data_IF_529656690573
#
_entry.id   IF_529656690573
#
_cell.length_a   1.000
_cell.length_b   1.000
_cell.length_c   1.000
_cell.angle_alpha   90.00
_cell.angle_beta   90.00
_cell.angle_gamma   90.00
#
_symmetry.space_group_name_H-M   'P 1'
#
loop_
_entity.id
_entity.type
_entity.pdbx_description
1 polymer ?
#
# COMPACT_ATOMS: atom_id res chain seq x y z
N UNK A 1 -6.94 37.84 27.04
CA UNK A 1 -6.97 36.22 27.82
C UNK A 1 -8.66 35.67 26.95
N UNK A 2 -8.55 35.36 26.00
CA UNK A 2 -9.16 34.81 24.98
C UNK A 2 -8.88 33.87 24.32
N UNK A 3 -8.98 32.39 24.54
CA UNK A 3 -8.46 31.32 24.58
C UNK A 3 -9.20 31.12 22.89
N UNK A 4 -7.82 30.97 22.71
CA UNK A 4 -8.64 29.73 21.09
C UNK A 4 -8.76 29.26 21.04
N UNK A 5 -10.20 28.93 20.18
CA UNK A 5 -10.72 27.76 20.28
C UNK A 5 -9.48 26.59 18.78
N UNK A 6 -9.11 26.07 19.13
CA UNK A 6 -7.90 24.97 17.88
C UNK A 6 -9.19 24.12 17.11
N UNK A 7 -9.25 24.56 16.26
CA UNK A 7 -9.91 23.92 15.12
C UNK A 7 -9.56 22.65 14.99
N UNK A 8 -10.30 21.54 16.14
CA UNK A 8 -10.17 20.11 15.00
C UNK A 8 -10.23 19.79 14.09
N UNK A 9 -9.48 19.45 13.51
CA UNK A 9 -9.29 19.20 11.89
C UNK A 9 -10.03 17.91 12.03
N UNK A 10 -11.63 17.93 11.82
CA UNK A 10 -12.47 16.74 11.51
C UNK A 10 -11.71 15.12 10.81
N UNK A 11 -10.86 14.96 11.63
CA UNK A 11 -10.43 13.44 11.48
C UNK A 11 -11.67 12.37 11.36
N UNK A 12 -12.24 11.78 10.25
CA UNK A 12 -13.18 11.02 9.99
C UNK A 12 -13.26 9.81 11.12
N UNK A 13 -14.59 9.66 11.32
CA UNK A 13 -14.46 8.70 12.37
C UNK A 13 -14.08 7.48 12.13
N UNK A 14 -13.79 6.44 12.21
CA UNK A 14 -13.09 5.27 12.44
C UNK A 14 -13.86 4.28 11.56
N UNK A 15 -14.14 3.54 10.75
CA UNK A 15 -14.90 3.01 9.85
C UNK A 15 -15.62 1.65 10.92
N UNK A 16 -16.68 1.65 11.70
CA UNK A 16 -16.96 0.79 12.80
C UNK A 16 -17.58 -0.84 12.05
N UNK A 17 -17.10 -1.79 12.75
CA UNK A 17 -17.76 -3.34 11.98
C UNK A 17 -18.04 -3.84 12.75
N UNK A 18 -19.33 -4.32 12.50
CA UNK A 18 -20.65 -5.34 12.96
C UNK A 18 -20.70 -6.56 13.28
N UNK A 19 -20.28 -6.93 14.65
CA UNK A 19 -20.44 -8.27 14.69
C UNK A 19 -21.12 -9.04 14.91
N UNK A 20 -21.80 -10.12 14.66
CA UNK A 20 -23.40 -10.55 14.56
C UNK A 20 -22.91 -11.30 16.22
N UNK A 21 -23.69 -11.46 17.34
CA UNK A 21 -23.58 -12.09 18.51
C UNK A 21 -24.94 -12.71 18.74
N UNK A 22 -25.56 -13.20 19.59
CA UNK A 22 -26.66 -13.65 20.37
C UNK A 22 -26.76 -12.42 20.98
N UNK A 23 -28.45 -11.81 21.46
CA UNK A 23 -28.80 -11.36 21.62
C UNK A 23 -29.86 -11.33 22.80
N UNK A 24 -30.02 -10.33 23.70
CA UNK A 24 -30.64 -11.04 25.11
C UNK A 24 -32.26 -11.87 24.96
N UNK A 25 -32.52 -11.18 23.56
CA UNK A 25 -34.54 -12.22 23.16
C UNK A 25 -33.77 -13.74 22.99
N UNK A 26 -32.34 -14.16 22.97
CA UNK A 26 -32.02 -15.34 22.26
C UNK A 26 -32.05 -15.69 20.69
N UNK A 27 -32.30 -14.38 20.10
CA UNK A 27 -32.49 -14.32 18.30
C UNK A 27 -30.81 -14.02 18.34
N UNK A 28 -29.93 -15.05 17.31
CA UNK A 28 -28.40 -14.92 16.66
C UNK A 28 -29.03 -13.77 16.04
N UNK A 29 -28.27 -12.52 15.66
CA UNK A 29 -28.23 -10.77 14.89
C UNK A 29 -28.16 -11.56 13.24
N UNK A 30 -27.66 -12.67 13.18
CA UNK A 30 -27.59 -12.73 11.81
C UNK A 30 -28.40 -12.63 10.68
N UNK A 31 -29.35 -13.14 11.19
CA UNK A 31 -30.84 -13.07 10.37
C UNK A 31 -31.26 -11.78 9.96
N UNK A 32 -31.38 -10.78 11.01
CA UNK A 32 -31.42 -9.30 11.17
C UNK A 32 -30.67 -8.46 10.10
N UNK A 33 -29.02 -9.13 10.45
CA UNK A 33 -27.65 -8.42 9.45
C UNK A 33 -28.16 -8.72 8.07
N UNK A 34 -28.33 -10.42 7.91
CA UNK A 34 -28.82 -10.45 6.45
C UNK A 34 -29.59 -9.59 5.63
N UNK A 35 -30.76 -9.40 6.48
CA UNK A 35 -31.92 -8.35 5.62
C UNK A 35 -31.68 -6.78 5.49
N UNK A 36 -30.68 -6.71 6.73
CA UNK A 36 -29.80 -5.37 6.18
C UNK A 36 -28.94 -5.39 5.04
N UNK A 37 -27.86 -6.53 4.82
CA UNK A 37 -27.40 -6.90 3.58
C UNK A 37 -28.24 -7.09 2.28
N UNK A 38 -29.06 -7.52 2.33
CA UNK A 38 -30.44 -7.60 1.30
C UNK A 38 -30.51 -6.49 0.59
N UNK A 39 -30.85 -5.42 2.07
CA UNK A 39 -31.46 -4.21 1.44
C UNK A 39 -30.09 -3.03 1.25
N UNK A 40 -28.89 -3.76 0.78
CA UNK A 40 -28.01 -2.88 0.54
C UNK A 40 -27.56 -1.56 1.93
N UNK A 41 -27.60 -2.45 2.74
CA UNK A 41 -27.27 -1.17 3.96
C UNK A 41 -25.58 -1.42 4.69
N UNK A 42 -25.85 -2.91 4.55
CA UNK A 42 -24.16 -3.31 5.17
C UNK A 42 -24.07 -4.45 3.91
N UNK A 43 -22.27 -4.83 3.74
CA UNK A 43 -21.82 -5.85 3.29
C UNK A 43 -21.13 -6.39 4.48
N UNK A 44 -21.23 -7.84 4.35
CA UNK A 44 -20.85 -9.29 4.96
C UNK A 44 -19.06 -9.74 4.44
N UNK A 45 -18.45 -8.73 4.93
CA UNK A 45 -16.89 -8.70 4.61
C UNK A 45 -16.44 -10.38 4.75
N UNK A 46 -16.87 -10.87 5.91
CA UNK A 46 -16.70 -12.56 6.71
C UNK A 46 -17.83 -12.48 6.83
N UNK A 47 -17.68 -14.03 7.23
CA UNK A 47 -19.11 -14.77 7.81
C UNK A 47 -18.86 -13.87 9.62
N UNK A 48 -19.78 -13.80 9.90
CA UNK A 48 -20.50 -12.91 11.11
C UNK A 48 -19.67 -11.65 11.36
N UNK A 49 -19.29 -10.81 10.36
CA UNK A 49 -18.67 -9.36 10.49
C UNK A 49 -19.04 -8.88 8.93
N UNK A 50 -19.74 -7.39 9.70
CA UNK A 50 -20.07 -7.08 8.62
C UNK A 50 -19.69 -5.19 8.79
N UNK A 51 -20.07 -5.01 7.80
CA UNK A 51 -19.17 -3.30 7.50
C UNK A 51 -20.56 -2.10 6.79
N UNK A 52 -20.56 -1.35 7.06
CA UNK A 52 -21.31 -0.44 6.33
C UNK A 52 -21.27 -0.32 4.86
N UNK A 53 -22.30 -0.29 3.86
CA UNK A 53 -21.93 -0.34 2.30
C UNK A 53 -21.39 0.59 2.28
N UNK A 54 -21.85 1.68 1.95
CA UNK A 54 -21.44 2.97 1.63
C UNK A 54 -19.76 3.56 2.49
N UNK A 55 -19.72 3.10 3.86
CA UNK A 55 -18.43 3.75 3.81
C UNK A 55 -17.81 2.66 3.27
N UNK A 56 -17.37 1.09 2.81
CA UNK A 56 -17.01 0.10 1.97
C UNK A 56 -16.63 0.71 0.76
N UNK A 57 -18.27 1.18 -0.23
CA UNK A 57 -17.73 0.94 -1.34
C UNK A 57 -16.72 2.87 -1.73
N UNK A 58 -17.12 3.78 -0.57
CA UNK A 58 -16.59 5.20 -0.62
C UNK A 58 -15.23 4.99 -0.24
N UNK A 59 -15.05 4.07 0.38
CA UNK A 59 -13.72 3.26 0.82
C UNK A 59 -12.26 3.10 -0.90
N UNK A 60 -11.39 3.76 -0.30
CA UNK A 60 -10.63 3.59 -1.53
C UNK A 60 -9.56 2.00 -1.42
N UNK A 61 -9.17 1.10 -2.10
CA UNK A 61 -8.71 -0.07 -2.11
C UNK A 61 -7.91 -0.52 -0.73
N UNK A 62 -6.92 0.90 -0.33
CA UNK A 62 -5.95 0.60 1.08
C UNK A 62 -7.00 0.54 2.15
N UNK A 63 -7.53 1.52 2.33
CA UNK A 63 -8.73 1.43 3.36
C UNK A 63 -9.51 0.20 3.67
N UNK A 64 -10.02 -0.44 2.38
CA UNK A 64 -10.42 -1.90 2.13
C UNK A 64 -9.93 -2.99 2.86
N UNK A 65 -8.49 -2.67 2.19
CA UNK A 65 -7.33 -4.04 2.80
C UNK A 65 -7.54 -3.51 4.83
N UNK A 66 -7.20 -2.58 5.10
CA UNK A 66 -7.60 -2.48 6.58
C UNK A 66 -8.71 -3.39 7.07
N UNK A 67 -9.77 -2.52 6.79
CA UNK A 67 -11.17 -3.38 6.78
C UNK A 67 -11.25 -4.77 6.49
N UNK A 68 -10.62 -5.64 5.42
CA UNK A 68 -10.42 -6.82 5.76
C UNK A 68 -9.40 -7.52 6.89
N UNK A 69 -8.81 -6.75 7.08
CA UNK A 69 -7.58 -7.75 8.08
C UNK A 69 -8.19 -7.49 9.86
N UNK A 70 -8.63 -5.79 9.82
CA UNK A 70 -9.70 -6.08 11.44
C UNK A 70 -10.75 -6.73 11.02
N UNK A 71 -11.43 -7.30 9.85
CA UNK A 71 -12.91 -7.90 10.26
C UNK A 71 -12.12 -9.81 9.79
N UNK A 72 -10.64 -10.16 10.15
CA UNK A 72 -10.41 -11.46 10.13
C UNK A 72 -9.81 -10.95 11.57
N UNK A 73 -9.28 -10.16 12.02
CA UNK A 73 -8.96 -10.23 13.47
C UNK A 73 -10.62 -10.32 14.61
N UNK A 74 -11.56 -9.71 14.18
CA UNK A 74 -12.75 -10.02 14.92
C UNK A 74 -13.11 -11.22 14.77
N UNK A 75 -13.36 -11.96 13.89
CA UNK A 75 -13.36 -13.18 13.57
C UNK A 75 -12.79 -14.41 13.88
N UNK A 76 -11.45 -13.95 13.92
CA UNK A 76 -10.08 -15.12 14.85
C UNK A 76 -9.15 -14.38 15.31
N UNK A 77 -9.89 -13.98 16.64
CA UNK A 77 -9.25 -12.45 17.67
C UNK A 77 -7.59 -13.84 17.64
N UNK A 78 -7.28 -14.67 17.52
CA UNK A 78 -5.64 -15.13 17.82
C UNK A 78 -5.00 -15.55 16.40
N UNK A 79 -5.68 -15.41 15.27
CA UNK A 79 -5.26 -14.88 13.60
C UNK A 79 -4.04 -14.39 13.82
N UNK A 80 -2.67 -15.29 13.70
CA UNK A 80 -0.93 -14.54 13.55
C UNK A 80 -0.82 -14.17 12.24
N UNK A 81 -0.88 -12.22 11.60
CA UNK A 81 -0.80 -12.30 10.86
C UNK A 81 0.55 -11.55 9.99
N UNK A 82 0.92 -12.01 8.76
CA UNK A 82 2.02 -12.33 8.32
C UNK A 82 2.50 -11.53 7.03
N UNK A 83 3.75 -11.14 6.63
CA UNK A 83 3.85 -10.45 5.18
C UNK A 83 3.17 -9.02 5.14
N UNK A 84 2.63 -9.14 4.12
CA UNK A 84 2.15 -7.77 3.91
C UNK A 84 0.75 -7.33 4.89
N UNK A 85 0.09 -8.38 5.42
CA UNK A 85 -0.82 -7.27 6.69
C UNK A 85 -0.16 -7.53 7.77
N UNK A 86 1.01 -7.84 8.05
CA UNK A 86 2.09 -7.50 8.96
C UNK A 86 2.82 -6.42 8.63
N UNK A 87 3.02 -5.91 7.16
CA UNK A 87 3.41 -4.74 7.12
C UNK A 87 2.66 -3.61 7.30
N UNK A 88 1.39 -3.76 7.11
CA UNK A 88 0.35 -2.76 7.08
C UNK A 88 0.00 -2.67 8.39
N UNK A 89 0.25 -3.64 9.36
CA UNK A 89 -0.12 -3.54 10.95
C UNK A 89 1.32 -2.75 11.80
N UNK A 90 2.40 -3.01 10.99
CA UNK A 90 3.58 -2.55 11.43
C UNK A 90 3.59 -0.98 10.94
N UNK A 91 2.13 -0.73 10.19
CA UNK A 91 2.21 1.11 9.76
C UNK A 91 2.96 1.09 8.57
N UNK A 92 4.22 0.00 7.64
CA UNK A 92 4.48 0.19 6.70
C UNK A 92 4.10 0.01 5.61
N UNK A 93 3.83 1.15 4.58
CA UNK A 93 3.21 1.35 2.96
C UNK A 93 3.30 0.41 2.63
N UNK A 94 1.97 -0.15 1.80
CA UNK A 94 2.15 -0.78 0.31
C UNK A 94 1.56 0.00 -0.63
N UNK A 95 2.32 0.07 -1.80
CA UNK A 95 1.84 1.22 -2.91
C UNK A 95 0.88 0.24 -3.67
N UNK A 96 0.79 -1.10 -3.58
CA UNK A 96 -0.26 -2.01 -4.09
C UNK A 96 -1.19 -2.55 -2.72
N UNK A 97 -2.34 -2.24 -2.98
CA UNK A 97 -3.54 -2.48 -2.07
C UNK A 97 -3.18 -4.45 -2.02
N UNK A 98 -2.99 -4.95 -0.89
CA UNK A 98 -2.79 -5.95 -0.96
C UNK A 98 -3.78 -6.85 -1.36
N UNK A 99 -3.67 -8.03 -2.06
CA UNK A 99 -4.69 -8.81 -2.86
C UNK A 99 -5.23 -9.86 -1.39
N UNK A 100 -4.56 -10.40 -0.47
CA UNK A 100 -4.89 -10.90 0.75
C UNK A 100 -4.87 -10.68 2.08
N UNK A 101 -5.69 -10.81 3.01
CA UNK A 101 -5.11 -11.26 4.22
C UNK A 101 -4.29 -12.28 4.58
N UNK A 102 -2.79 -12.37 5.02
CA UNK A 102 -1.96 -13.21 5.04
C UNK A 102 -2.00 -13.51 6.51
N UNK A 103 -2.17 -14.69 6.62
CA UNK A 103 -1.64 -15.29 7.93
C UNK A 103 -0.83 -16.47 8.19
N UNK A 104 -0.46 -16.82 9.13
CA UNK A 104 0.38 -18.06 9.56
C UNK A 104 -0.90 -19.41 10.04
N UNK A 105 -0.39 -20.72 9.57
CA UNK A 105 -1.38 -21.51 10.16
C UNK A 105 -0.37 -23.10 10.91
N UNK A 106 -0.53 -23.17 11.39
CA UNK A 106 0.75 -24.75 11.93
C UNK A 106 -0.53 -26.12 11.56
N UNK A 107 -2.34 -25.60 10.75
CA UNK A 107 -2.72 -26.81 10.27
C UNK A 107 -2.27 -26.77 8.45
N UNK A 108 -1.55 -27.52 8.04
CA UNK A 108 -0.68 -27.62 6.73
C UNK A 108 -2.00 -27.68 5.50
N UNK A 109 -3.53 -28.40 5.71
CA UNK A 109 -4.56 -28.69 4.96
C UNK A 109 -5.14 -27.13 4.71
N UNK A 110 -5.00 -25.93 5.76
CA UNK A 110 -5.30 -24.61 5.07
C UNK A 110 -4.38 -23.47 4.53
N UNK A 111 -2.98 -24.37 3.84
CA UNK A 111 -2.46 -23.71 3.51
C UNK A 111 -2.53 -23.16 2.28
N UNK A 112 -2.39 -22.01 1.71
CA UNK A 112 -3.23 -21.64 0.28
C UNK A 112 -4.03 -20.55 0.39
N UNK A 113 -4.87 -19.70 -0.91
CA UNK A 113 -5.69 -19.50 -0.80
C UNK A 113 -6.78 -19.53 -0.53
N UNK A 114 -8.03 -18.86 0.68
CA UNK A 114 -8.95 -19.74 0.94
C UNK A 114 -9.85 -18.74 -0.20
N UNK A 115 -11.26 -19.44 -0.68
CA UNK A 115 -11.96 -19.01 -1.50
C UNK A 115 -12.73 -17.26 -1.14
N UNK A 116 -12.59 -16.36 -2.07
CA UNK A 116 -13.27 -15.49 -2.84
C UNK A 116 -14.58 -15.94 -2.61
N UNK A 117 -15.41 -14.66 -1.44
CA UNK A 117 -16.55 -15.03 -1.06
C UNK A 117 -17.76 -13.81 -1.48
N UNK A 118 -18.86 -14.12 -1.74
CA UNK A 118 -19.56 -12.41 -2.09
C UNK A 118 -19.70 -11.77 -1.01
N UNK A 119 -19.60 -10.59 -0.70
CA UNK A 119 -20.22 -9.74 0.72
C UNK A 119 -21.49 -9.56 0.81
N UNK A 120 -22.11 -10.20 -0.70
CA UNK A 120 -23.76 -9.44 -0.98
C UNK A 120 -24.75 -10.71 -0.31
N UNK A 121 -24.13 -11.96 0.78
CA UNK A 121 -25.05 -12.96 1.59
C UNK A 121 -25.30 -14.10 0.67
N UNK A 122 -26.45 -14.18 0.50
CA UNK A 122 -27.62 -14.93 -0.50
C UNK A 122 -27.89 -13.82 -1.45
N UNK A 123 -27.99 -12.61 -1.79
CA UNK A 123 -28.29 -11.74 -2.48
C UNK A 123 -27.49 -11.85 -3.34
N UNK A 124 -27.82 -11.61 -5.10
CA UNK A 124 -26.78 -11.54 -6.00
C UNK A 124 -26.82 -10.03 -6.07
N UNK A 125 -25.74 -10.48 -6.57
CA UNK A 125 -24.62 -9.15 -7.05
C UNK A 125 -25.59 -8.14 -7.42
N UNK A 126 -26.32 -8.30 -8.75
CA UNK A 126 -26.85 -7.56 -9.89
C UNK A 126 -28.19 -6.68 -8.92
N UNK A 127 -29.03 -7.54 -7.81
CA UNK A 127 -30.20 -7.28 -7.00
C UNK A 127 -29.42 -6.19 -5.94
N UNK A 128 -28.37 -6.74 -5.57
CA UNK A 128 -27.67 -5.68 -4.23
C UNK A 128 -27.42 -4.17 -4.85
N UNK A 129 -26.63 -4.51 -6.02
CA UNK A 129 -26.48 -2.92 -6.57
C UNK A 129 -27.91 -2.22 -6.95
N UNK A 130 -28.70 -2.59 -7.60
CA UNK A 130 -29.88 -1.66 -7.36
C UNK A 130 -30.61 -1.52 -6.10
N UNK A 131 -30.63 -2.20 -5.32
CA UNK A 131 -31.19 -1.44 -4.12
C UNK A 131 -29.97 -0.58 -3.84
N UNK A 132 -29.08 -0.35 -3.59
CA UNK A 132 -27.71 0.28 -3.45
C UNK A 132 -28.26 0.91 -4.38
N UNK A 133 -27.83 1.70 -5.49
CA UNK A 133 -28.29 2.70 -6.39
C UNK A 133 -29.10 3.88 -6.34
N UNK A 134 -30.51 2.77 -5.60
CA UNK A 134 -31.75 3.33 -5.10
C UNK A 134 -31.72 4.07 -3.60
N UNK A 135 -30.68 3.67 -3.02
CA UNK A 135 -30.64 4.74 -2.04
C UNK A 135 -29.31 5.23 -1.51
N UNK A 136 -28.29 5.06 -2.52
CA UNK A 136 -27.33 6.41 -2.15
C UNK A 136 -26.59 6.77 -3.95
N UNK A 137 -26.97 8.10 -3.58
CA UNK A 137 -26.42 8.92 -5.04
C UNK A 137 -25.57 9.06 -5.59
N UNK A 138 -24.30 8.09 -5.47
CA UNK A 138 -23.14 7.83 -6.03
C UNK A 138 -23.48 6.94 -7.23
N UNK A 139 -22.32 6.57 -7.77
CA UNK A 139 -21.65 5.47 -8.34
C UNK A 139 -21.45 4.43 -7.91
N UNK A 140 -22.62 3.51 -8.29
CA UNK A 140 -22.57 2.04 -7.59
C UNK A 140 -20.98 1.40 -7.95
N UNK A 141 -20.51 0.42 -6.69
CA UNK A 141 -19.24 -0.34 -6.94
C UNK A 141 -19.22 -1.47 -8.10
N UNK A 142 -18.34 -1.67 -8.78
CA UNK A 142 -18.37 -2.84 -9.75
C UNK A 142 -18.13 -3.83 -8.97
N UNK A 143 -18.75 -5.11 -9.52
CA UNK A 143 -19.10 -6.33 -9.15
C UNK A 143 -17.68 -6.99 -8.43
N UNK A 144 -17.00 -6.48 -8.75
CA UNK A 144 -15.47 -7.25 -8.48
C UNK A 144 -15.05 -6.88 -6.84
N UNK A 145 -15.90 -5.29 -6.83
CA UNK A 145 -15.59 -4.54 -5.38
C UNK A 145 -17.15 -5.28 -4.33
N UNK A 146 -17.57 -6.24 -4.78
CA UNK A 146 -18.55 -6.94 -3.66
C UNK A 146 -18.00 -7.97 -3.50
N UNK A 147 -16.62 -8.19 -3.88
CA UNK A 147 -15.96 -9.61 -3.36
C UNK A 147 -14.86 -9.62 -2.38
N UNK A 148 -14.89 -10.41 -1.16
CA UNK A 148 -14.75 -9.85 -0.41
C UNK A 148 -12.60 -10.22 -0.57
N UNK A 149 -11.86 -9.42 0.40
CA UNK A 149 -10.07 -9.58 0.13
C UNK A 149 -9.98 -11.29 0.89
N UNK A 150 -9.71 -12.07 -0.25
CA UNK A 150 -9.64 -13.73 0.47
C UNK A 150 -7.91 -13.64 1.15
N UNK A 151 -8.74 -14.53 1.98
CA UNK A 151 -7.44 -15.18 3.02
C UNK A 151 -6.27 -16.14 2.39
N UNK A 152 -4.70 -15.78 2.77
CA UNK A 152 -4.11 -16.46 2.02
C UNK A 152 -3.06 -17.01 3.36
N UNK A 153 -2.90 -18.73 3.44
CA UNK A 153 -2.10 -19.02 5.22
C UNK A 153 -0.97 -19.31 4.38
N UNK A 154 -0.29 -19.49 5.40
CA UNK A 154 1.33 -19.79 5.19
C UNK A 154 1.49 -20.94 6.74
N UNK A 155 2.36 -21.69 6.15
CA UNK A 155 3.01 -22.16 7.65
C UNK A 155 4.03 -21.27 8.08
N UNK A 156 5.13 -21.44 9.12
CA UNK A 156 5.28 -20.95 9.93
C UNK A 156 6.67 -20.99 8.71
N UNK A 157 7.72 -19.90 9.04
CA UNK A 157 8.79 -19.90 8.35
C UNK A 157 9.79 -20.74 8.91
N UNK A 158 10.56 -21.08 7.44
CA UNK A 158 10.98 -22.64 7.70
C UNK A 158 12.46 -22.25 7.92
N UNK A 159 13.05 -22.83 9.24
CA UNK A 159 14.53 -22.68 9.52
C UNK A 159 15.41 -22.95 8.73
N UNK A 160 16.42 -22.63 8.44
CA UNK A 160 17.39 -23.13 7.22
C UNK A 160 17.79 -24.17 7.97
N UNK A 161 18.16 -25.19 6.85
CA UNK A 161 18.73 -26.43 7.39
C UNK A 161 17.92 -27.65 7.60
N UNK A 162 16.45 -26.83 7.97
CA UNK A 162 14.72 -27.86 8.58
C UNK A 162 14.10 -27.88 7.77
N UNK A 163 14.12 -29.64 7.37
CA UNK A 163 12.75 -30.04 6.83
C UNK A 163 11.43 -29.91 6.75
N UNK A 164 10.42 -29.46 5.92
CA UNK A 164 9.16 -29.38 6.70
C UNK A 164 8.53 -30.07 7.87
N UNK A 165 8.61 -31.34 7.46
CA UNK A 165 8.51 -32.60 8.60
C UNK A 165 8.91 -32.30 9.49
N UNK A 166 10.19 -31.93 9.86
CA UNK A 166 10.99 -31.49 11.22
C UNK A 166 10.40 -30.53 11.63
N UNK A 167 10.23 -29.33 10.87
CA UNK A 167 9.30 -27.80 11.73
C UNK A 167 8.26 -28.05 12.65
N UNK A 168 7.06 -29.23 11.44
CA UNK A 168 6.21 -29.53 11.98
C UNK A 168 5.96 -30.51 12.98
N UNK A 169 7.04 -31.43 13.15
CA UNK A 169 7.15 -31.91 14.59
C UNK A 169 7.48 -31.26 15.84
N UNK A 170 8.90 -30.05 15.40
CA UNK A 170 9.28 -29.17 16.81
C UNK A 170 8.29 -28.42 16.90
N UNK A 171 7.27 -27.69 16.17
CA UNK A 171 5.91 -27.59 16.51
C UNK A 171 5.15 -27.65 17.18
N UNK A 172 4.78 -29.40 17.25
CA UNK A 172 3.87 -29.92 17.55
C UNK A 172 4.30 -30.22 19.05
N UNK A 173 5.90 -30.67 19.15
CA UNK A 173 6.48 -30.46 20.57
C UNK A 173 6.54 -29.47 21.37
N UNK A 174 6.71 -27.84 20.81
CA UNK A 174 6.59 -27.00 21.09
C UNK A 174 7.83 -25.99 21.22
N UNK A 175 8.85 -26.98 20.56
CA UNK A 175 10.20 -26.87 20.48
C UNK A 175 10.11 -25.65 19.60
N UNK A 176 9.47 -25.63 18.36
CA UNK A 176 9.55 -24.41 17.60
C UNK A 176 8.17 -23.61 17.47
N UNK A 177 8.27 -22.61 18.22
CA UNK A 177 7.15 -21.34 18.43
C UNK A 177 7.02 -20.36 17.46
N UNK A 178 6.23 -20.13 16.53
CA UNK A 178 5.96 -18.57 15.86
C UNK A 178 5.95 -17.55 16.89
N UNK A 179 7.17 -16.74 16.31
CA UNK A 179 7.39 -15.68 16.90
C UNK A 179 6.18 -14.61 16.81
N UNK A 180 5.68 -14.34 17.84
CA UNK A 180 4.64 -12.98 17.28
C UNK A 180 4.57 -12.30 18.71
N UNK A 181 4.04 -11.29 18.13
CA UNK A 181 4.03 -9.97 19.00
C UNK A 181 2.18 -9.39 18.99
N UNK A 182 1.93 -8.29 19.73
CA UNK A 182 0.75 -8.06 20.02
C UNK A 182 0.66 -6.55 19.72
N UNK A 183 0.05 -5.87 18.75
CA UNK A 183 -0.25 -4.64 18.72
C UNK A 183 -1.57 -3.63 19.02
N UNK A 184 -1.83 -2.91 19.19
CA UNK A 184 -3.02 -2.36 20.01
C UNK A 184 -4.11 -2.32 18.84
N UNK A 185 -5.00 -2.10 18.95
CA UNK A 185 -6.46 -2.24 18.13
C UNK A 185 -6.32 -0.82 17.08
N UNK A 186 -5.37 0.53 18.05
CA UNK A 186 -5.07 2.01 17.22
C UNK A 186 -3.96 1.55 15.86
N UNK A 187 -3.67 0.64 15.98
CA UNK A 187 -2.56 1.42 14.66
C UNK A 187 -3.47 0.83 12.95
N UNK A 188 -4.62 0.59 12.97
CA UNK A 188 -5.75 1.02 12.00
C UNK A 188 -6.17 1.93 11.99
N UNK A 189 -5.76 3.31 11.94
CA UNK A 189 -6.66 4.91 12.15
C UNK A 189 -7.94 4.51 11.57
N UNK A 190 -8.36 3.81 10.35
CA UNK A 190 -9.31 4.00 9.92
C UNK A 190 -10.55 2.82 9.87
N UNK A 191 -9.90 2.32 10.50
CA UNK A 191 -10.90 0.71 11.21
C UNK A 191 -10.86 0.70 12.86
N UNK A 192 -12.04 0.76 12.96
CA UNK A 192 -12.46 0.11 14.49
C UNK A 192 -11.65 -0.73 14.67
N UNK A 193 -10.51 -1.55 15.25
CA UNK A 193 -9.96 -2.56 15.48
C UNK A 193 -10.82 -3.41 16.64
N UNK A 194 -10.46 -4.69 16.73
CA UNK A 194 -10.60 -5.69 18.35
C UNK A 194 -9.66 -4.94 19.18
N UNK A 195 -11.04 -4.67 20.53
CA UNK A 195 -10.17 -4.28 21.72
C UNK A 195 -8.88 -5.18 22.31
N UNK A 196 -8.82 -6.66 21.78
CA UNK A 196 -7.95 -7.60 21.78
C UNK A 196 -6.96 -6.89 21.13
N UNK A 197 -6.68 -6.15 20.31
CA UNK A 197 -5.50 -5.92 19.41
C UNK A 197 -5.27 -6.99 18.57
N UNK A 198 -3.99 -7.18 17.72
CA UNK A 198 -3.62 -7.87 16.70
C UNK A 198 -2.41 -8.65 16.89
N UNK A 199 -2.40 -9.65 16.69
CA UNK A 199 -1.21 -10.98 16.52
C UNK A 199 -0.59 -10.71 15.36
N UNK A 200 0.70 -10.59 15.49
CA UNK A 200 1.28 -10.38 14.19
C UNK A 200 2.89 -10.80 14.30
N UNK A 201 3.37 -11.16 13.43
CA UNK A 201 5.31 -11.71 12.93
C UNK A 201 5.41 -10.44 13.53
N UNK A 202 6.72 -10.26 14.65
CA UNK A 202 7.60 -9.22 14.86
C UNK A 202 8.18 -9.08 13.29
N UNK A 203 8.83 -7.61 13.50
CA UNK A 203 9.19 -6.70 11.92
C UNK A 203 10.20 -7.65 11.46
N UNK A 204 11.56 -8.16 12.10
CA UNK A 204 12.74 -8.92 11.78
C UNK A 204 12.37 -10.02 11.16
N UNK A 205 11.06 -10.77 10.98
CA UNK A 205 10.39 -11.67 10.70
C UNK A 205 10.02 -11.27 8.97
N UNK A 206 8.92 -10.45 9.73
CA UNK A 206 7.73 -9.89 8.81
C UNK A 206 8.28 -9.21 7.42
N UNK A 207 9.47 -8.01 8.07
CA UNK A 207 10.41 -7.34 6.95
C UNK A 207 10.98 -8.23 5.71
N UNK A 208 11.90 -9.08 6.00
CA UNK A 208 12.77 -9.71 4.78
C UNK A 208 11.71 -10.50 4.15
N UNK A 209 10.58 -11.32 4.78
CA UNK A 209 9.87 -12.45 4.07
C UNK A 209 9.18 -11.82 3.18
N UNK A 210 8.13 -10.61 3.81
CA UNK A 210 7.60 -10.19 2.80
C UNK A 210 8.37 -9.07 1.76
N UNK A 211 8.87 -8.38 2.08
CA UNK A 211 10.20 -7.28 1.03
C UNK A 211 10.93 -8.39 0.10
N UNK A 212 11.69 -9.27 0.79
CA UNK A 212 11.88 -10.73 -0.46
C UNK A 212 11.05 -10.85 -1.74
N UNK A 213 9.31 -10.64 -1.59
CA UNK A 213 9.14 -11.05 -2.28
C UNK A 213 7.93 -10.21 -3.15
N UNK A 214 8.05 -9.07 -2.61
CA UNK A 214 7.64 -7.58 -3.56
C UNK A 214 8.51 -7.37 -4.54
N UNK A 215 7.54 -6.67 -5.79
CA UNK A 215 8.89 -6.16 -6.87
C UNK A 215 9.25 -5.26 -6.22
N UNK A 216 10.50 -4.45 -6.96
CA UNK A 216 11.49 -3.76 -6.73
C UNK A 216 11.22 -2.57 -6.34
N UNK A 217 10.63 -1.69 -7.34
CA UNK A 217 9.58 -0.97 -6.42
C UNK A 217 9.35 -0.54 -4.96
N UNK A 218 7.67 -1.25 -4.84
CA UNK A 218 7.21 -2.01 -3.69
C UNK A 218 8.54 -1.71 -2.60
N UNK A 219 9.19 -3.20 -2.86
CA UNK A 219 10.19 -3.37 -1.73
C UNK A 219 11.21 -2.14 -1.13
N UNK A 220 11.30 -1.48 -2.41
CA UNK A 220 12.08 -0.08 -2.01
C UNK A 220 11.17 0.80 -1.09
N UNK A 221 9.99 1.17 -1.46
CA UNK A 221 8.93 1.75 -0.97
C UNK A 221 8.53 1.70 0.56
N UNK A 222 8.50 0.17 0.82
CA UNK A 222 8.81 -0.29 2.52
C UNK A 222 9.90 0.00 3.61
N UNK A 223 11.17 -0.46 2.72
CA UNK A 223 11.99 -0.22 3.39
C UNK A 223 12.99 1.24 3.26
N UNK A 224 12.47 2.13 2.66
CA UNK A 224 12.86 3.80 2.64
C UNK A 224 11.81 3.49 4.39
N UNK A 225 10.31 3.34 4.03
CA UNK A 225 9.76 4.02 4.96
C UNK A 225 9.97 3.28 6.38
N UNK A 226 10.36 2.22 6.47
CA UNK A 226 11.25 1.72 7.94
C UNK A 226 12.34 2.33 8.29
N UNK A 227 13.34 2.55 7.49
CA UNK A 227 14.80 2.94 7.57
C UNK A 227 14.25 4.31 8.39
N UNK A 228 13.16 5.01 8.04
CA UNK A 228 12.61 6.65 8.03
C UNK A 228 11.79 6.51 9.79
N UNK A 229 11.19 5.50 9.61
CA UNK A 229 10.49 5.47 11.33
C UNK A 229 11.29 4.89 12.01
N UNK A 230 12.47 4.01 11.88
CA UNK A 230 14.15 3.57 12.82
C UNK A 230 14.33 4.98 13.21
N UNK A 231 14.35 5.95 12.22
CA UNK A 231 15.73 7.51 12.33
C UNK A 231 14.47 8.41 13.51
N UNK A 232 13.00 8.00 13.73
CA UNK A 232 12.30 8.76 14.71
C UNK A 232 11.87 8.18 16.30
N UNK A 233 12.92 7.15 16.07
CA UNK A 233 12.82 6.33 17.51
C UNK A 233 10.74 5.62 17.12
N UNK A 234 10.24 5.53 16.27
CA UNK A 234 8.54 5.34 16.26
C UNK A 234 8.61 3.36 16.20
N UNK A 235 10.06 2.79 15.91
CA UNK A 235 10.33 1.71 16.10
C UNK A 235 11.13 1.03 16.25
N UNK A 236 10.82 0.63 18.02
CA UNK A 236 11.71 0.21 19.13
C UNK A 236 12.14 -1.45 18.77
N UNK A 237 13.36 -2.02 18.59
CA UNK A 237 13.47 -3.39 18.49
C UNK A 237 13.43 -3.83 19.57
N UNK A 238 12.92 -5.11 20.02
CA UNK A 238 12.75 -5.80 21.08
C UNK A 238 14.03 -6.54 21.31
N UNK A 239 14.16 -6.32 23.02
CA UNK A 239 15.58 -6.94 23.50
C UNK A 239 15.93 -8.09 23.16
N UNK A 240 17.10 -8.67 22.87
CA UNK A 240 17.68 -9.43 22.08
C UNK A 240 17.60 -10.09 20.71
N UNK A 241 17.07 -9.41 19.84
CA UNK A 241 17.46 -9.52 17.97
C UNK A 241 18.27 -8.60 17.95
N UNK A 242 19.32 -8.83 16.82
CA UNK A 242 20.08 -8.12 15.92
C UNK A 242 19.58 -6.77 15.34
N UNK A 243 20.07 -5.70 16.22
CA UNK A 243 19.64 -4.24 15.48
C UNK A 243 20.53 -4.12 14.00
N UNK A 244 21.07 -5.06 13.31
CA UNK A 244 21.66 -4.41 12.28
C UNK A 244 20.24 -5.86 11.30
N UNK A 245 19.46 -4.89 10.52
CA UNK A 245 18.96 -5.63 9.26
C UNK A 245 19.48 -6.22 8.48
N UNK A 246 20.48 -6.06 7.75
CA UNK A 246 21.20 -6.73 7.12
C UNK A 246 21.13 -8.46 7.32
N UNK A 247 21.11 -8.78 8.78
CA UNK A 247 21.57 -9.98 9.36
C UNK A 247 19.83 -10.70 9.34
N UNK A 248 18.60 -9.79 8.95
CA UNK A 248 17.35 -10.62 9.05
C UNK A 248 17.66 -11.47 8.29
N UNK A 249 16.49 -12.04 8.22
CA UNK A 249 16.28 -13.48 7.24
C UNK A 249 17.53 -14.19 7.24
N UNK A 250 18.47 -14.27 7.68
CA UNK A 250 19.52 -15.21 6.97
C UNK A 250 19.32 -16.51 7.54
N UNK A 251 18.74 -16.68 8.53
CA UNK A 251 17.66 -17.54 9.22
C UNK A 251 17.54 -19.03 8.55
N UNK A 252 15.86 -18.15 7.84
CA UNK A 252 15.12 -18.67 6.86
C UNK A 252 14.98 -18.62 5.65
N UNK A 253 15.27 -16.95 4.99
CA UNK A 253 15.02 -16.82 3.48
C UNK A 253 16.45 -18.12 2.93
N UNK A 254 15.63 -18.02 1.74
CA UNK A 254 16.96 -18.84 0.40
C UNK A 254 17.61 -17.94 0.23
N UNK A 255 19.12 -18.12 -0.31
CA UNK A 255 19.90 -17.22 -1.18
C UNK A 255 19.54 -16.45 -2.47
N UNK A 256 18.21 -16.96 -2.68
CA UNK A 256 17.68 -16.13 -3.84
C UNK A 256 16.77 -15.07 -3.35
N UNK A 257 16.00 -15.47 -2.39
CA UNK A 257 15.56 -14.05 -1.44
C UNK A 257 16.18 -13.41 -0.40
N UNK A 258 17.00 -13.89 -0.17
CA UNK A 258 17.97 -13.48 1.03
C UNK A 258 18.49 -11.97 0.13
N UNK A 259 18.96 -12.84 -1.34
CA UNK A 259 19.54 -11.38 -2.32
C UNK A 259 18.97 -10.22 -2.66
N UNK A 260 17.13 -11.13 -2.66
CA UNK A 260 16.23 -9.38 -3.21
C UNK A 260 16.13 -8.61 -1.93
N UNK A 261 16.08 -8.86 -0.47
CA UNK A 261 15.93 -8.20 0.60
C UNK A 261 17.26 -7.64 0.76
N UNK A 262 18.89 -8.30 0.54
CA UNK A 262 19.93 -7.36 0.48
C UNK A 262 19.37 -6.11 -0.43
N UNK A 263 19.38 -6.82 -1.94
CA UNK A 263 19.15 -5.32 -3.07
C UNK A 263 18.38 -4.54 -2.20
N UNK A 264 16.80 -4.43 -1.92
CA UNK A 264 15.94 -3.67 -1.71
C UNK A 264 16.75 -2.13 -0.46
N UNK A 265 17.09 -3.42 0.80
CA UNK A 265 17.57 -2.67 1.47
C UNK A 265 19.02 -1.94 1.40
N UNK A 266 19.91 -2.55 0.72
CA UNK A 266 20.98 -1.51 0.48
C UNK A 266 20.51 -0.33 -0.71
N UNK A 267 19.38 -0.09 -1.64
CA UNK A 267 18.92 0.70 -2.36
C UNK A 267 18.37 1.52 -1.56
N UNK A 268 18.09 1.73 -0.59
CA UNK A 268 16.87 2.55 0.64
C UNK A 268 17.69 3.69 0.98
N UNK A 269 16.56 4.36 1.21
CA UNK A 269 16.94 6.04 1.32
C UNK A 269 16.20 6.68 2.40
N UNK A 270 16.05 6.72 3.63
CA UNK A 270 15.07 7.07 4.67
C UNK A 270 14.85 8.75 4.21
N UNK A 271 15.57 9.46 3.65
CA UNK A 271 14.96 10.63 2.78
C UNK A 271 13.76 10.98 2.14
N UNK A 272 13.53 9.58 1.21
CA UNK A 272 12.10 9.44 0.90
C UNK A 272 10.75 9.71 1.45
N UNK A 273 9.84 10.75 1.37
CA UNK A 273 8.69 11.14 2.20
C UNK A 273 7.49 10.45 1.89
N UNK A 274 7.99 10.05 0.59
CA UNK A 274 6.40 9.35 0.03
C UNK A 274 6.73 7.98 -0.84
N UNK A 275 5.88 6.87 -0.09
CA UNK A 275 5.72 5.89 -1.44
C UNK A 275 5.80 6.41 -2.47
N UNK A 276 5.39 7.41 -3.44
CA UNK A 276 5.87 7.82 -4.65
C UNK A 276 6.94 8.20 -4.84
N UNK A 277 7.67 8.70 -4.09
CA UNK A 277 8.99 8.93 -4.12
C UNK A 277 9.55 7.91 -4.44
N UNK A 278 9.89 7.25 -3.33
CA UNK A 278 10.81 5.55 -3.29
C UNK A 278 10.21 4.98 -4.33
N UNK A 279 9.13 4.93 -4.75
CA UNK A 279 9.40 3.74 -6.32
C UNK A 279 9.65 4.70 -7.53
N UNK A 280 9.32 6.14 -7.72
CA UNK A 280 10.19 6.83 -8.90
C UNK A 280 11.44 6.71 -8.75
N UNK A 281 12.32 6.69 -7.31
CA UNK A 281 13.32 6.15 -7.63
C UNK A 281 14.20 4.95 -7.94
N UNK A 282 13.41 3.58 -7.26
CA UNK A 282 13.66 2.81 -7.85
C UNK A 282 13.31 2.38 -9.53
N UNK A 283 11.90 2.65 -10.12
CA UNK A 283 11.87 3.35 -11.33
C UNK A 283 13.01 3.72 -12.61
N UNK A 284 13.14 5.31 -12.12
CA UNK A 284 13.96 5.75 -12.66
C UNK A 284 15.54 4.59 -12.39
N UNK A 285 15.97 4.22 -11.67
CA UNK A 285 17.16 3.38 -11.49
C UNK A 285 17.02 2.08 -12.42
N UNK A 286 15.76 1.32 -12.21
CA UNK A 286 15.61 0.45 -13.27
C UNK A 286 15.51 0.80 -14.68
N UNK A 287 15.03 1.71 -15.05
CA UNK A 287 15.14 2.70 -16.30
C UNK A 287 16.73 2.95 -16.59
N UNK A 288 17.78 2.51 -16.13
CA UNK A 288 19.02 3.01 -15.97
C UNK A 288 19.39 4.62 -15.68
N UNK A 289 18.61 5.78 -15.45
CA UNK A 289 19.05 6.55 -15.12
C UNK A 289 19.86 7.11 -13.96
N UNK A 290 20.73 8.02 -14.38
CA UNK A 290 21.52 9.08 -12.86
C UNK A 290 20.69 8.61 -11.78
N UNK A 291 21.06 8.61 -10.51
CA UNK A 291 20.56 8.67 -9.41
C UNK A 291 20.37 10.15 -8.58
N UNK A 292 19.43 10.32 -8.46
CA UNK A 292 19.29 12.22 -8.16
C UNK A 292 19.60 12.27 -6.61
N UNK A 293 19.76 13.54 -6.49
CA UNK A 293 19.77 13.76 -4.97
C UNK A 293 18.23 13.95 -4.76
N UNK A 294 18.18 13.62 -3.04
CA UNK A 294 16.73 13.65 -2.77
C UNK A 294 16.69 14.82 -2.06
N UNK A 295 15.54 15.52 -1.93
CA UNK A 295 15.34 16.16 -0.90
C UNK A 295 15.80 17.97 -0.62
N UNK A 296 15.95 17.89 -2.12
CA UNK A 296 16.85 19.55 -2.08
C UNK A 296 16.67 21.11 -2.12
N UNK A 297 16.56 21.41 -1.10
CA UNK A 297 16.23 22.95 -1.10
C UNK A 297 16.91 23.68 -2.19
N UNK A 298 16.43 25.05 -2.57
CA UNK A 298 16.78 26.04 -3.54
C UNK A 298 16.06 27.34 -3.13
N UNK A 299 17.10 28.21 -3.57
CA UNK A 299 17.04 29.73 -2.86
C UNK A 299 16.12 30.34 -4.22
N UNK A 300 15.21 30.34 -4.31
CA UNK A 300 14.58 31.42 -5.30
C UNK A 300 14.19 32.91 -4.90
N UNK A 301 13.56 33.69 -6.03
CA UNK A 301 13.56 34.95 -5.55
C UNK A 301 12.07 35.00 -4.26
N UNK A 302 11.54 34.45 -4.39
CA UNK A 302 10.22 34.41 -3.29
C UNK A 302 10.11 33.43 -2.17
N UNK A 303 11.43 33.03 -1.84
CA UNK A 303 11.57 32.37 -0.89
C UNK A 303 12.58 30.84 -1.51
N UNK A 304 13.24 29.95 0.00
CA UNK A 304 13.52 29.05 -0.26
C UNK A 304 12.52 27.59 -0.29
N UNK A 305 12.21 27.06 -1.80
CA UNK A 305 11.80 25.75 -2.26
C UNK A 305 12.32 24.39 -2.30
N UNK A 306 11.53 23.69 -1.70
CA UNK A 306 11.83 22.17 -1.38
C UNK A 306 11.53 21.22 -2.43
N UNK A 307 12.66 20.58 -3.30
CA UNK A 307 11.87 19.68 -4.41
C UNK A 307 12.29 18.03 -3.96
N UNK A 308 12.13 17.41 -5.13
CA UNK A 308 12.07 15.69 -4.42
C UNK A 308 13.48 15.38 -4.76
N UNK A 309 13.58 15.89 -6.21
CA UNK A 309 14.60 15.17 -6.53
C UNK A 309 15.23 16.28 -7.55
N UNK A 310 16.87 16.02 -7.48
CA UNK A 310 17.58 17.41 -8.26
C UNK A 310 18.75 15.96 -8.86
N UNK A 311 18.94 16.53 -9.96
CA UNK A 311 19.99 15.91 -10.95
C UNK A 311 21.35 17.06 -11.05
N UNK A 312 22.20 16.79 -11.09
CA UNK A 312 23.40 17.78 -11.63
C UNK A 312 23.92 16.61 -12.97
N UNK A 313 23.76 17.73 -14.04
CA UNK A 313 24.74 17.12 -15.01
C UNK A 313 25.86 18.30 -15.33
N UNK A 314 26.64 17.53 -15.96
CA UNK A 314 27.59 18.04 -16.18
C UNK A 314 27.93 17.96 -17.46
N UNK A 315 28.30 18.86 -18.38
CA UNK A 315 28.47 18.45 -19.88
C UNK A 315 29.78 19.13 -20.40
N UNK A 316 30.69 18.23 -20.64
CA UNK A 316 32.44 18.97 -21.38
C UNK A 316 32.12 18.99 -22.45
N UNK A 317 32.57 19.98 -22.75
CA UNK A 317 33.02 20.34 -24.37
C UNK A 317 34.32 20.61 -24.24
N UNK A 318 35.04 20.79 -25.47
CA UNK A 318 36.51 21.04 -26.03
C UNK A 318 36.79 22.54 -25.15
N UNK A 319 36.27 22.90 -25.13
CA UNK A 319 36.12 24.82 -25.16
C UNK A 319 35.55 25.23 -23.48
N UNK A 320 35.14 24.26 -22.70
CA UNK A 320 34.58 24.48 -21.42
C UNK A 320 33.02 23.22 -20.93
N UNK A 321 33.46 23.08 -19.31
CA UNK A 321 31.95 22.46 -18.77
C UNK A 321 31.50 23.36 -18.42
N UNK A 322 30.19 22.74 -19.26
CA UNK A 322 28.85 23.84 -18.34
C UNK A 322 27.72 22.54 -17.43
N UNK A 323 27.90 22.90 -16.45
CA UNK A 323 26.85 22.74 -15.21
C UNK A 323 25.29 22.60 -15.35
N UNK A 324 24.24 21.38 -15.80
CA UNK A 324 22.87 21.87 -15.91
C UNK A 324 22.28 21.36 -14.72
N UNK A 325 21.41 21.84 -14.48
CA UNK A 325 20.50 21.60 -12.81
C UNK A 325 18.92 21.01 -13.46
N UNK A 326 18.73 19.89 -13.54
CA UNK A 326 17.74 19.40 -13.30
C UNK A 326 16.80 19.05 -12.00
N UNK A 327 15.13 19.40 -11.99
CA UNK A 327 14.49 19.00 -10.77
C UNK A 327 13.82 18.31 -11.19
N UNK A 328 12.86 17.36 -10.10
CA UNK A 328 12.02 16.30 -10.47
C UNK A 328 11.24 16.55 -9.52
N UNK A 329 9.78 16.49 -9.44
CA UNK A 329 9.12 16.94 -8.68
C UNK A 329 7.93 15.00 -8.76
N UNK A 330 7.54 14.28 -7.61
CA UNK A 330 6.51 13.37 -7.73
C UNK A 330 5.20 13.69 -7.32
N UNK A 331 4.14 14.40 -8.47
CA UNK A 331 2.26 14.11 -7.55
C UNK A 331 2.12 12.98 -7.62
N UNK A 332 1.83 12.97 -6.36
CA UNK A 332 0.87 11.96 -6.04
C UNK A 332 -0.63 12.55 -6.38
N UNK A 333 -1.67 11.49 -6.84
CA UNK A 333 -2.83 11.54 -6.80
C UNK A 333 -3.82 12.50 -5.71
N UNK A 334 -3.24 12.28 -4.31
CA UNK A 334 -4.02 13.31 -3.52
C UNK A 334 -4.13 14.73 -3.44
N UNK A 335 -3.23 15.41 -4.53
CA UNK A 335 -3.82 16.67 -3.99
C UNK A 335 -4.88 17.76 -4.92
N UNK A 336 -5.84 16.66 -5.71
CA UNK A 336 -6.69 16.56 -6.38
C UNK A 336 -7.92 16.34 -5.50
N UNK A 337 -7.95 15.83 -4.33
CA UNK A 337 -9.33 14.82 -3.86
C UNK A 337 -9.43 15.49 -2.20
N UNK A 338 -8.51 16.01 -1.69
CA UNK A 338 -8.41 16.41 -0.72
C UNK A 338 -9.19 18.38 -0.58
N UNK A 339 -11.03 17.94 -0.30
CA UNK A 339 -11.33 18.89 0.01
C UNK A 339 -10.76 19.94 1.48
N UNK A 340 -10.47 18.71 2.34
CA UNK A 340 -9.64 19.11 3.36
C UNK A 340 -8.25 19.66 3.61
N UNK A 341 -7.25 19.48 2.19
CA UNK A 341 -6.23 20.19 2.03
C UNK A 341 -6.32 21.81 1.75
N UNK A 342 -7.81 22.16 1.50
CA UNK A 342 -7.78 23.61 0.50
C UNK A 342 -7.77 24.45 1.83
N UNK A 343 -7.92 24.18 2.93
CA UNK A 343 -8.04 24.67 4.16
C UNK A 343 -8.56 26.36 4.09
N UNK A 344 -10.09 26.18 3.41
CA UNK A 344 -11.05 27.14 2.82
C UNK A 344 -9.96 27.77 1.90
N UNK A 345 -9.44 27.77 1.01
CA UNK A 345 -8.71 28.25 -0.45
C UNK A 345 -9.60 27.49 -1.13
N UNK A 346 -9.83 28.62 -1.83
CA UNK A 346 -10.44 28.00 -3.27
C UNK A 346 -9.09 27.18 -4.25
N UNK A 347 -10.12 26.53 -4.98
CA UNK A 347 -9.41 25.64 -5.73
C UNK A 347 -8.63 26.42 -6.74
N UNK A 348 -8.58 27.26 -6.80
CA UNK A 348 -8.02 28.80 -8.02
C UNK A 348 -6.91 29.13 -7.32
N UNK A 349 -7.07 29.27 -5.84
CA UNK A 349 -5.90 30.06 -5.46
C UNK A 349 -4.90 29.21 -4.96
N UNK A 350 -4.80 27.84 -4.57
CA UNK A 350 -4.09 26.23 -4.62
C UNK A 350 -3.26 26.62 -6.18
N UNK A 351 -4.25 26.49 -7.09
CA UNK A 351 -3.24 26.43 -8.49
C UNK A 351 -2.67 27.68 -8.94
N UNK A 352 -3.09 28.83 -8.23
CA UNK A 352 -2.23 29.57 -8.67
C UNK A 352 -0.74 29.53 -7.46
N UNK A 353 -0.66 29.44 -6.40
CA UNK A 353 0.61 29.16 -5.34
C UNK A 353 0.97 28.28 -5.76
N UNK A 354 1.01 27.27 -6.65
CA UNK A 354 1.36 25.98 -7.45
C UNK A 354 2.12 26.75 -8.64
N UNK A 355 1.56 27.28 -9.47
CA UNK A 355 2.01 27.83 -10.77
C UNK A 355 3.31 29.38 -10.25
N UNK A 356 3.33 29.66 -9.38
CA UNK A 356 4.15 30.75 -8.70
C UNK A 356 5.18 30.24 -8.36
N UNK A 357 5.10 29.14 -7.34
CA UNK A 357 5.84 28.22 -6.65
C UNK A 357 6.85 27.32 -8.16
N UNK A 358 6.56 27.23 -8.92
CA UNK A 358 6.57 26.50 -10.28
C UNK A 358 7.65 27.41 -11.33
N UNK A 359 7.01 28.76 -11.39
CA UNK A 359 7.89 29.58 -11.97
C UNK A 359 9.01 30.44 -11.48
N UNK A 360 9.32 30.44 -10.29
CA UNK A 360 10.45 30.54 -9.60
C UNK A 360 11.21 29.69 -9.13
N UNK A 361 11.22 28.37 -9.24
CA UNK A 361 11.98 27.46 -9.44
C UNK A 361 12.46 27.28 -10.90
N UNK A 362 11.92 27.76 -12.17
CA UNK A 362 12.11 27.63 -13.27
C UNK A 362 13.06 28.69 -13.77
N UNK A 363 12.87 30.01 -12.91
CA UNK A 363 13.17 31.04 -13.51
C UNK A 363 15.01 31.15 -12.47
N UNK A 364 15.24 30.10 -11.87
CA UNK A 364 16.49 29.59 -10.92
C UNK A 364 17.61 29.22 -12.23
N UNK A 365 17.02 28.68 -13.55
CA UNK A 365 17.40 28.50 -14.82
C UNK A 365 17.94 26.51 -14.49
N UNK A 366 17.14 26.17 -13.85
CA UNK A 366 16.61 24.26 -13.92
C UNK A 366 15.69 24.19 -14.12
N UNK A 367 15.90 22.79 -15.15
CA UNK A 367 14.52 22.70 -15.96
C UNK A 367 13.70 21.61 -15.18
N UNK A 368 12.67 21.39 -14.98
CA UNK A 368 11.61 21.10 -14.46
C UNK A 368 10.73 19.91 -14.75
N UNK A 369 10.86 18.75 -14.47
CA UNK A 369 10.19 17.20 -15.27
C UNK A 369 9.18 17.33 -13.72
N UNK A 370 8.04 17.04 -13.77
CA UNK A 370 6.97 16.48 -13.17
C UNK A 370 5.98 15.02 -13.64
N UNK A 371 5.56 13.95 -12.50
CA UNK A 371 5.37 13.03 -13.06
C UNK A 371 4.31 12.17 -11.79
N UNK A 372 4.00 11.62 -12.36
CA UNK A 372 2.75 10.92 -11.39
C UNK A 372 2.71 9.30 -11.32
N UNK A 373 1.49 8.79 -10.49
CA UNK A 373 1.69 7.16 -10.74
C UNK A 373 1.19 6.97 -11.72
N UNK A 374 0.38 7.79 -12.69
CA UNK A 374 0.34 7.14 -14.38
C UNK A 374 1.46 7.19 -15.06
N UNK A 375 2.06 7.77 -14.94
CA UNK A 375 3.81 7.51 -15.72
C UNK A 375 4.62 6.87 -14.62
N UNK A 376 4.71 6.50 -13.57
CA UNK A 376 5.22 5.47 -12.84
C UNK A 376 4.72 3.87 -13.23
N UNK A 377 3.50 3.66 -13.60
CA UNK A 377 2.36 2.46 -14.22
C UNK A 377 3.22 2.53 -15.38
N UNK A 378 3.33 3.42 -16.24
CA UNK A 378 4.02 3.49 -17.85
C UNK A 378 5.07 3.87 -17.65
N UNK A 379 6.46 3.26 -17.30
CA UNK A 379 7.86 3.26 -17.74
C UNK A 379 8.57 4.04 -18.67
N UNK A 380 8.01 3.77 -19.69
CA UNK A 380 8.87 4.25 -21.20
C UNK A 380 8.05 6.11 -20.98
N UNK A 381 7.26 6.24 -20.58
CA UNK A 381 6.54 7.51 -20.80
C UNK A 381 7.39 8.26 -19.57
N UNK A 382 7.60 7.53 -18.45
CA UNK A 382 8.60 8.46 -17.34
C UNK A 382 10.16 8.66 -18.17
N UNK A 383 10.03 7.29 -18.97
CA UNK A 383 11.64 7.35 -19.33
C UNK A 383 11.61 8.50 -20.67
N UNK A 384 10.67 9.07 -21.49
CA UNK A 384 10.43 9.54 -22.21
C UNK A 384 10.72 10.86 -21.53
N UNK A 385 10.13 11.28 -20.63
CA UNK A 385 10.20 12.86 -19.93
C UNK A 385 11.54 12.51 -19.38
N UNK A 386 12.23 11.96 -18.66
CA UNK A 386 14.06 12.15 -18.23
C UNK A 386 14.22 11.90 -19.67
N UNK A 387 14.42 11.62 -21.23
CA UNK A 387 15.64 11.84 -21.86
C UNK A 387 15.28 13.50 -22.36
N UNK A 388 14.43 13.55 -22.47
CA UNK A 388 13.50 15.09 -22.90
C UNK A 388 14.39 16.20 -22.03
N UNK A 389 14.36 15.82 -20.70
CA UNK A 389 14.81 17.08 -19.81
C UNK A 389 16.43 16.77 -19.51
N UNK A 390 17.24 15.72 -20.25
CA UNK A 390 18.18 15.62 -20.27
C UNK A 390 18.92 14.97 -19.07
N UNK A 391 17.88 14.33 -18.51
CA UNK A 391 19.03 13.21 -17.26
C UNK A 391 19.88 12.39 -18.30
N UNK A 392 20.67 12.13 -17.25
CA UNK A 392 21.60 11.32 -18.19
C UNK A 392 21.24 9.49 -17.50
N UNK A 393 21.07 8.88 -18.96
CA UNK A 393 21.55 7.41 -18.80
C UNK A 393 22.58 7.10 -18.76
N UNK A 394 22.80 6.04 -17.37
CA UNK A 394 24.19 5.61 -17.01
C UNK A 394 24.34 3.94 -16.97
N UNK A 395 23.31 3.37 -17.63
CA UNK A 395 23.15 1.93 -17.89
C UNK A 395 21.92 1.80 -19.23
N UNK A 396 22.29 0.98 -19.72
CA UNK A 396 21.37 0.49 -21.68
C UNK A 396 20.31 0.34 -20.43
N UNK A 397 19.63 0.93 -21.34
CA UNK A 397 17.69 0.49 -20.90
C UNK A 397 17.47 -1.09 -20.74
N UNK A 398 17.13 -1.52 -19.78
CA UNK A 398 16.56 -2.69 -19.57
C UNK A 398 15.49 -3.07 -20.97
N UNK A 399 15.44 -5.33 -21.09
CA UNK A 399 14.24 -5.50 -22.03
C UNK A 399 13.54 -4.89 -21.82
N UNK A 400 12.87 -4.35 -23.22
CA UNK A 400 11.24 -4.49 -22.10
C UNK A 400 10.53 -4.75 -21.63
N UNK A 401 10.37 -6.44 -22.05
CA UNK A 401 10.10 -7.30 -20.55
C UNK A 401 10.06 -7.31 -19.53
N UNK A 402 11.14 -6.56 -19.01
CA UNK A 402 11.76 -6.78 -17.22
C UNK A 402 11.66 -5.75 -16.50
N UNK A 403 10.31 -5.02 -16.57
CA UNK A 403 9.56 -3.40 -16.14
C UNK A 403 8.19 -4.53 -15.66
N UNK A 404 8.41 -5.04 -14.90
CA UNK A 404 7.21 -5.85 -13.91
C UNK A 404 6.07 -4.74 -13.51
N UNK A 405 5.31 -3.73 -13.98
CA UNK A 405 4.93 -3.14 -12.98
C UNK A 405 3.42 -3.89 -12.70
N UNK A 406 3.28 -3.73 -11.46
CA UNK A 406 1.75 -4.17 -10.86
C UNK A 406 0.92 -2.97 -11.38
N UNK A 407 0.58 -2.79 -12.24
CA UNK A 407 -0.62 -2.19 -12.92
C UNK A 407 -1.28 -3.53 -12.85
N UNK A 408 -2.65 -3.53 -11.78
CA UNK A 408 -3.52 -4.25 -12.20
C UNK A 408 -4.95 -2.84 -11.59
N UNK A 409 -4.65 -1.84 -12.68
CA UNK A 409 -5.50 -0.98 -12.38
C UNK A 409 -7.16 -1.57 -12.45
N UNK A 410 -7.56 -1.47 -11.45
CA UNK A 410 -9.26 -1.58 -11.54
C UNK A 410 -9.54 -0.38 -11.61
N UNK A 411 -9.47 -0.51 -13.37
CA UNK A 411 -10.72 0.43 -14.26
C UNK A 411 -11.45 -0.26 -15.50
N UNK A 412 -12.69 0.25 -15.60
CA UNK A 412 -13.22 -1.15 -16.50
C UNK A 412 -12.73 -1.62 -17.69
N UNK A 413 -12.53 -2.65 -18.15
CA UNK A 413 -12.62 -3.68 -19.29
C UNK A 413 -14.17 -3.67 -19.58
N UNK A 414 -14.28 -2.94 -20.57
CA UNK A 414 -15.37 -3.02 -21.47
C UNK A 414 -15.75 -4.82 -22.41
N UNK A 415 -16.35 -5.21 -21.59
CA UNK A 415 -16.97 -6.57 -22.17
C UNK A 415 -18.05 -6.52 -22.86
N UNK A 416 -18.44 -5.78 -23.83
CA UNK A 416 -19.22 -5.50 -25.00
C UNK A 416 -19.31 -6.82 -25.82
N UNK A 417 -20.11 -8.04 -25.35
CA UNK A 417 -20.82 -9.14 -25.73
C UNK A 417 -21.65 -8.30 -27.06
N UNK A 418 -21.34 -9.14 -28.35
CA UNK A 418 -22.08 -9.43 -29.37
C UNK A 418 -22.13 -10.29 -29.48
N UNK A 419 -23.13 -11.28 -29.21
CA UNK A 419 -23.63 -12.44 -30.26
C UNK A 419 -24.00 -11.75 -31.45
N UNK A 420 -24.07 -12.02 -32.99
CA UNK A 420 -25.25 -13.00 -33.99
C UNK A 420 -24.43 -13.10 -34.75
N UNK A 421 -24.93 -14.15 -35.42
CA UNK A 421 -24.63 -14.92 -37.02
C UNK A 421 -24.61 -16.63 -36.60
N UNK A 422 -26.14 -17.32 -36.38
CA UNK A 422 -26.15 -19.08 -37.40
C UNK A 422 -27.25 -18.58 -38.71
N UNK A 423 -26.47 -19.11 -39.48
CA UNK A 423 -26.98 -19.44 -40.81
C UNK A 423 -26.44 -19.17 -42.21
N UNK A 424 -25.86 -20.15 -42.99
CA UNK A 424 -25.90 -20.50 -44.34
C UNK A 424 -24.62 -21.09 -44.98
N UNK A 425 -25.25 -22.41 -45.30
CA UNK A 425 -24.14 -23.38 -45.76
C UNK A 425 -24.23 -25.07 -45.55
#
# INVERSE_FOLDING_TARGET
MTRNASTDLDVPEPIRLIRSAWQPDDLHSATRLSARVAAAELLRVRRGIYVDADAWVSSPPWIRAQIAVAAMAHRRPNSLFCRESALLLHGLPLTTPPPHVTLRTQDPSLVGIGRREPMTGTTSAERWLTAYETRYPHDGPTPAALLNVPTRRFETVLPRGMTRGAAREAQRCGELRQAQMRLPASVLPAVTGPETGYWVEPLELALPDAVSRLDFPEAVAVVDAFLAQRTQDQLAAPPGVSTDPLTWGDTFLSPRLSKRWRTALSFADARAESPGESVSRAVIHQLGFAAPNLQVWIGTDVGDERVDFEWIVEHGSRTGSSRRRIVGEFDGLGKYFDEALLQGRSAKEVHYAEKLREDAIRRTGRGLIRWDWTDLSHPEALAAKLLQAGVPRVRPAPHPGWLRFPVRTSGPENATTQEEGVSSG
#
